data_IF_515887776364
#
_entry.id   IF_515887776364
#
_cell.length_a   1.000
_cell.length_b   1.000
_cell.length_c   1.000
_cell.angle_alpha   90.00
_cell.angle_beta   90.00
_cell.angle_gamma   90.00
#
_symmetry.space_group_name_H-M   'P 1'
#
loop_
_entity.id
_entity.type
_entity.pdbx_description
1 polymer ?
#
# COMPACT_ATOMS: atom_id res chain seq x y z
N UNK A 1 -3.68 19.65 -8.18
CA UNK A 1 -4.23 18.67 -7.59
C UNK A 1 -2.86 18.10 -6.96
N UNK A 2 -2.45 18.00 -5.28
CA UNK A 2 -1.28 17.63 -4.89
C UNK A 2 -1.22 16.61 -4.71
N UNK A 3 -0.81 15.47 -5.15
CA UNK A 3 -0.67 13.32 -4.56
C UNK A 3 0.14 13.52 -3.57
N UNK A 4 -0.48 13.18 -2.44
CA UNK A 4 1.18 13.05 -1.69
C UNK A 4 1.48 11.34 -1.29
N UNK A 5 2.56 10.98 -1.69
CA UNK A 5 2.62 9.41 -1.76
C UNK A 5 2.50 8.89 -0.10
N UNK A 6 1.92 7.94 0.32
CA UNK A 6 2.15 7.63 1.47
C UNK A 6 2.15 6.32 2.10
N UNK A 7 2.42 5.30 3.09
CA UNK A 7 2.55 4.05 3.28
C UNK A 7 1.04 3.75 4.51
N UNK A 8 0.20 3.05 4.40
CA UNK A 8 -0.75 3.11 4.69
C UNK A 8 -0.74 2.17 6.14
N UNK A 9 0.36 1.00 6.58
CA UNK A 9 0.91 0.35 7.09
C UNK A 9 2.25 0.41 7.40
N UNK A 10 2.62 1.24 7.58
CA UNK A 10 4.39 1.02 7.88
C UNK A 10 4.92 0.18 8.75
N UNK A 11 4.06 -0.15 9.81
CA UNK A 11 4.40 -1.32 10.56
C UNK A 11 5.29 -2.96 10.29
N UNK A 12 4.87 -2.87 8.46
CA UNK A 12 5.76 -4.16 8.03
C UNK A 12 6.63 -3.98 7.85
N UNK A 13 7.36 -2.97 7.70
CA UNK A 13 9.04 -2.89 7.54
C UNK A 13 9.18 -3.59 8.75
N UNK A 14 9.14 -3.59 10.08
CA UNK A 14 9.47 -4.51 10.78
C UNK A 14 9.72 -5.67 10.41
N UNK A 15 9.33 -6.37 9.53
CA UNK A 15 9.75 -7.95 9.07
C UNK A 15 11.34 -7.63 7.97
N UNK A 16 11.42 -6.63 7.56
CA UNK A 16 13.13 -6.18 7.44
C UNK A 16 14.16 -6.85 8.43
N UNK A 17 13.74 -6.62 9.27
CA UNK A 17 14.66 -7.37 10.43
C UNK A 17 15.12 -8.48 10.23
N UNK A 18 13.68 -9.19 9.64
CA UNK A 18 14.26 -10.63 9.52
C UNK A 18 14.96 -10.91 8.01
N UNK A 19 15.24 -10.34 6.95
CA UNK A 19 16.03 -10.62 6.07
C UNK A 19 17.31 -10.98 6.46
N UNK A 20 18.19 -9.72 7.80
CA UNK A 20 19.38 -9.71 8.00
C UNK A 20 19.85 -11.44 8.33
N UNK A 21 18.52 -11.75 9.51
CA UNK A 21 18.51 -13.09 10.12
C UNK A 21 18.63 -14.12 8.91
N UNK A 22 18.20 -13.97 8.47
CA UNK A 22 18.40 -15.14 6.95
C UNK A 22 19.04 -15.27 6.58
N UNK A 23 19.85 -13.90 6.20
CA UNK A 23 20.87 -13.61 5.44
C UNK A 23 22.20 -14.49 6.71
N UNK A 24 22.23 -14.34 7.88
CA UNK A 24 22.92 -14.66 8.30
C UNK A 24 22.82 -16.09 9.09
N UNK A 25 21.89 -16.47 9.17
CA UNK A 25 21.50 -18.30 9.02
C UNK A 25 21.42 -18.86 7.70
N UNK A 26 21.78 -18.51 6.43
CA UNK A 26 22.03 -18.99 5.59
C UNK A 26 23.30 -18.88 5.10
N UNK A 27 24.46 -18.15 5.42
CA UNK A 27 26.20 -18.05 5.77
C UNK A 27 26.48 -18.90 6.47
N UNK A 28 25.66 -19.19 7.84
CA UNK A 28 25.76 -20.02 9.09
C UNK A 28 26.09 -21.52 8.40
N UNK A 29 24.40 -21.91 7.82
CA UNK A 29 24.32 -22.93 7.34
C UNK A 29 25.41 -23.78 6.10
N UNK A 30 25.66 -22.65 4.99
CA UNK A 30 26.03 -22.92 4.33
C UNK A 30 28.15 -23.30 4.97
N UNK A 31 28.07 -22.88 6.19
CA UNK A 31 29.57 -22.96 6.41
C UNK A 31 29.44 -24.51 6.99
N UNK A 32 28.14 -24.84 7.47
CA UNK A 32 28.20 -26.36 8.15
C UNK A 32 28.08 -27.46 7.14
N UNK A 33 27.35 -27.21 6.47
CA UNK A 33 27.11 -28.13 5.15
C UNK A 33 28.68 -28.18 4.51
N UNK A 34 29.24 -27.37 4.16
CA UNK A 34 30.60 -27.19 3.09
C UNK A 34 31.25 -28.14 4.21
N UNK A 35 31.18 -28.35 5.45
CA UNK A 35 32.49 -29.38 6.84
C UNK A 35 32.09 -31.03 6.17
N UNK A 36 30.84 -31.31 6.14
CA UNK A 36 30.39 -32.89 5.81
C UNK A 36 30.64 -33.23 4.40
N UNK A 37 31.31 -32.38 3.33
CA UNK A 37 31.29 -33.03 1.99
C UNK A 37 32.88 -32.66 1.98
N UNK A 38 33.72 -33.31 2.70
CA UNK A 38 35.26 -33.56 2.56
C UNK A 38 35.31 -35.22 2.89
N UNK A 39 34.20 -36.08 2.11
CA UNK A 39 35.21 -37.38 1.12
C UNK A 39 34.93 -37.04 -0.46
N UNK A 40 36.42 -36.82 -0.72
CA UNK A 40 36.75 -37.80 -1.30
C UNK A 40 36.04 -38.09 -2.99
N UNK A 41 36.49 -37.38 -4.10
CA UNK A 41 36.32 -37.18 -5.24
C UNK A 41 36.79 -35.96 -5.94
N UNK A 42 38.15 -36.46 -6.15
CA UNK A 42 38.60 -35.87 -7.78
C UNK A 42 38.50 -34.45 -8.36
N UNK A 43 39.99 -34.12 -7.98
CA UNK A 43 40.52 -33.78 -9.13
C UNK A 43 39.85 -33.21 -10.97
N UNK A 44 39.64 -32.10 -10.96
CA UNK A 44 38.73 -31.34 -12.18
C UNK A 44 38.88 -30.43 -12.32
N UNK A 45 40.23 -29.52 -12.03
CA UNK A 45 39.92 -28.37 -12.37
C UNK A 45 39.57 -27.69 -14.27
N UNK A 46 38.44 -28.03 -13.99
CA UNK A 46 38.19 -27.27 -15.17
C UNK A 46 37.03 -25.52 -15.40
N UNK A 47 38.60 -25.07 -15.09
CA UNK A 47 37.47 -23.51 -15.32
C UNK A 47 37.03 -23.02 -16.52
N UNK A 48 35.98 -23.81 -16.74
CA UNK A 48 35.04 -23.24 -17.70
C UNK A 48 34.20 -21.85 -16.90
N UNK A 49 34.02 -21.33 -17.21
CA UNK A 49 32.97 -20.09 -16.40
C UNK A 49 31.86 -20.40 -16.10
N UNK A 50 31.33 -20.91 -15.18
CA UNK A 50 30.05 -21.80 -14.75
C UNK A 50 29.25 -20.89 -14.13
N UNK A 51 28.48 -20.62 -15.59
CA UNK A 51 27.33 -19.87 -15.43
C UNK A 51 26.18 -20.03 -14.47
N UNK A 52 25.97 -21.77 -14.10
CA UNK A 52 25.30 -22.39 -13.18
C UNK A 52 25.80 -22.29 -11.95
N UNK A 53 26.74 -21.84 -11.60
CA UNK A 53 27.29 -21.54 -10.39
C UNK A 53 27.06 -20.15 -9.61
N UNK A 54 27.44 -19.12 -10.89
CA UNK A 54 26.83 -17.39 -10.75
C UNK A 54 25.43 -17.67 -10.83
N UNK A 55 24.56 -18.37 -11.48
CA UNK A 55 23.30 -18.32 -12.04
C UNK A 55 22.94 -18.79 -10.34
N UNK A 56 23.26 -19.94 -10.05
CA UNK A 56 22.76 -20.12 -8.09
C UNK A 56 22.79 -18.52 -7.17
N UNK A 57 23.67 -18.33 -7.39
CA UNK A 57 24.58 -17.11 -6.26
C UNK A 57 23.47 -15.93 -6.80
N UNK A 58 22.96 -15.60 -8.01
CA UNK A 58 22.58 -15.03 -8.18
C UNK A 58 20.52 -15.00 -8.14
N UNK A 59 20.49 -16.43 -8.08
CA UNK A 59 18.67 -16.47 -7.38
C UNK A 59 18.71 -16.58 -6.08
N UNK A 60 19.53 -16.69 -5.26
CA UNK A 60 19.69 -16.05 -4.11
C UNK A 60 19.35 -14.80 -3.42
N UNK A 61 20.20 -13.66 -4.42
CA UNK A 61 20.00 -12.38 -4.27
C UNK A 61 18.69 -11.99 -4.74
N UNK A 62 18.31 -12.91 -5.68
CA UNK A 62 16.48 -12.38 -6.16
C UNK A 62 15.96 -12.99 -5.51
N UNK A 63 16.12 -13.98 -4.07
CA UNK A 63 14.67 -14.57 -3.63
C UNK A 63 15.54 -13.60 -2.54
N UNK A 64 16.15 -12.62 -1.72
CA UNK A 64 15.67 -11.80 -0.75
C UNK A 64 15.61 -10.46 -1.60
N UNK A 65 15.56 -10.08 -2.62
CA UNK A 65 14.97 -8.79 -3.32
C UNK A 65 13.18 -9.31 -3.77
N UNK A 66 13.04 -9.98 -3.56
CA UNK A 66 11.49 -10.50 -3.77
C UNK A 66 10.64 -10.48 -2.59
N UNK A 67 11.42 -10.84 -1.49
CA UNK A 67 11.28 -10.75 0.22
C UNK A 67 11.72 -9.32 0.26
N UNK A 68 11.60 -8.95 0.00
CA UNK A 68 11.64 -7.14 0.39
C UNK A 68 10.63 -6.37 -0.61
N UNK A 69 10.33 -6.65 -1.78
CA UNK A 69 9.55 -6.21 -2.62
C UNK A 69 7.91 -6.89 -2.31
N UNK A 70 8.24 -7.94 -1.58
CA UNK A 70 6.67 -8.42 -1.03
C UNK A 70 6.26 -7.69 0.37
N UNK A 71 7.44 -7.47 1.31
CA UNK A 71 7.40 -6.51 2.48
C UNK A 71 7.23 -5.08 1.87
N UNK A 72 7.70 -4.26 1.13
CA UNK A 72 7.03 -2.88 0.84
C UNK A 72 5.98 -3.26 0.23
N UNK A 73 5.34 -3.94 -0.73
CA UNK A 73 3.90 -4.16 -0.97
C UNK A 73 3.01 -4.27 -0.01
N UNK A 74 3.49 -5.35 1.29
CA UNK A 74 2.46 -5.57 2.68
C UNK A 74 2.42 -4.25 3.10
N UNK A 75 3.22 -3.28 2.99
CA UNK A 75 3.40 -1.55 3.47
C UNK A 75 2.12 -0.68 2.80
N UNK A 76 1.50 -1.12 1.67
CA UNK A 76 0.35 -0.85 0.83
C UNK A 76 0.92 0.66 0.41
N UNK A 77 1.77 0.77 -0.30
CA UNK A 77 2.56 1.97 -1.03
C UNK A 77 1.09 2.72 -2.30
N UNK A 78 0.37 4.08 -1.29
CA UNK A 78 -0.63 4.26 -2.00
C UNK A 78 -0.48 5.86 -2.60
N UNK A 79 -0.96 6.62 -3.79
CA UNK A 79 -0.72 7.77 -4.10
C UNK A 79 -2.35 8.16 -3.17
N UNK A 80 -2.34 8.88 -2.70
CA UNK A 80 -3.69 9.80 -2.01
C UNK A 80 -3.72 11.25 -2.47
N UNK A 81 -4.65 11.83 -3.08
CA UNK A 81 -5.42 12.81 -3.57
C UNK A 81 -5.75 13.67 -2.45
N UNK A 82 -4.73 14.97 -1.80
CA UNK A 82 -4.95 16.29 -0.93
C UNK A 82 -6.50 16.10 -0.88
N UNK A 83 -7.40 16.40 -2.06
CA UNK A 83 -8.71 16.71 -2.36
C UNK A 83 -9.87 16.24 -1.50
N UNK A 84 -9.26 14.95 -1.08
CA UNK A 84 -10.08 14.37 -0.35
C UNK A 84 -10.00 14.54 1.53
N UNK A 85 -8.84 14.63 1.85
CA UNK A 85 -8.13 15.14 3.21
C UNK A 85 -8.22 16.02 4.00
N UNK A 86 -8.97 17.07 2.56
CA UNK A 86 -9.06 18.87 3.06
C UNK A 86 -10.23 18.72 3.38
N UNK A 87 -11.47 18.11 3.47
CA UNK A 87 -12.60 17.97 3.67
C UNK A 87 -13.05 17.92 5.01
N UNK A 88 -11.89 17.97 6.08
CA UNK A 88 -12.39 18.39 7.21
C UNK A 88 -12.85 19.90 7.72
N UNK A 89 -12.62 20.64 6.88
CA UNK A 89 -13.15 22.07 6.85
C UNK A 89 -13.86 22.83 5.88
N UNK A 90 -15.03 22.72 5.75
CA UNK A 90 -16.20 23.50 5.38
C UNK A 90 -16.07 23.44 3.56
N UNK A 91 -17.57 23.16 3.18
CA UNK A 91 -18.06 23.36 1.60
C UNK A 91 -18.53 22.13 1.02
N UNK A 92 -20.08 21.73 2.13
CA UNK A 92 -20.81 20.99 1.59
C UNK A 92 -21.31 21.34 0.57
N UNK A 93 -21.63 20.59 -0.67
CA UNK A 93 -22.51 21.03 -1.95
C UNK A 93 -23.81 20.32 -1.49
N UNK A 94 -24.99 21.24 -1.46
CA UNK A 94 -26.28 20.84 -1.05
C UNK A 94 -27.22 21.82 -1.92
N UNK A 95 -27.67 20.33 -2.81
CA UNK A 95 -28.76 21.02 -3.81
C UNK A 95 -30.14 19.88 -3.28
N UNK A 96 -30.92 21.34 -3.18
CA UNK A 96 -32.08 21.47 -2.52
C UNK A 96 -32.92 20.89 -3.58
N UNK A 97 -34.13 20.38 -3.51
CA UNK A 97 -35.33 19.66 -4.35
C UNK A 97 -36.37 20.19 -3.68
N UNK A 98 -37.48 21.17 -3.84
CA UNK A 98 -38.26 21.70 -3.63
C UNK A 98 -39.50 21.50 -4.46
N UNK A 99 -40.66 20.89 -3.62
CA UNK A 99 -42.06 20.53 -4.15
C UNK A 99 -42.79 21.84 -5.39
N UNK A 100 -43.41 22.22 -6.23
CA UNK A 100 -44.41 22.85 -6.49
C UNK A 100 -45.71 22.67 -7.09
N UNK A 101 -46.16 21.14 -6.46
CA UNK A 101 -47.40 21.10 -6.37
C UNK A 101 -48.40 22.28 -5.74
N UNK A 102 -49.68 22.02 -6.21
CA UNK A 102 -50.98 22.89 -5.71
C UNK A 102 -50.74 22.89 -3.99
N UNK A 103 -50.24 21.71 -3.46
CA UNK A 103 -50.18 21.57 -2.05
C UNK A 103 -49.41 22.60 -1.33
N UNK A 104 -48.28 22.93 -2.19
CA UNK A 104 -47.86 23.86 -1.82
C UNK A 104 -48.11 25.28 -1.53
N UNK A 105 -49.17 25.56 -2.36
CA UNK A 105 -49.98 26.96 -1.69
C UNK A 105 -50.93 26.91 -1.14
N UNK A 106 -50.97 25.86 -0.11
CA UNK A 106 -51.82 25.42 1.17
C UNK A 106 -51.39 26.71 2.29
N UNK A 107 -51.89 27.20 2.96
CA UNK A 107 -51.96 28.60 4.07
C UNK A 107 -52.26 27.98 5.41
N UNK A 108 -51.75 26.47 5.67
CA UNK A 108 -51.45 26.23 7.09
C UNK A 108 -50.28 26.20 7.90
N UNK A 109 -49.30 27.15 6.85
CA UNK A 109 -48.08 27.78 7.25
C UNK A 109 -48.56 29.18 6.38
N UNK A 110 -48.31 30.39 7.15
CA UNK A 110 -48.00 32.01 6.62
C UNK A 110 -46.94 31.93 5.97
N UNK A 111 -46.82 32.82 4.65
CA UNK A 111 -48.47 33.08 4.24
C UNK A 111 -48.30 31.61 2.94
N UNK A 112 -47.89 30.72 2.86
CA UNK A 112 -48.06 29.82 2.70
C UNK A 112 -46.93 28.72 2.63
N UNK A 113 -46.99 27.50 2.35
CA UNK A 113 -46.02 26.63 2.78
C UNK A 113 -44.39 26.46 1.73
N UNK A 114 -44.66 27.61 0.47
CA UNK A 114 -43.75 27.32 -0.22
C UNK A 114 -42.75 28.82 -0.23
N UNK A 115 -43.95 29.55 0.21
CA UNK A 115 -42.87 31.06 0.75
C UNK A 115 -42.29 31.08 1.68
N UNK A 116 -42.93 30.30 3.20
CA UNK A 116 -42.39 29.91 3.95
C UNK A 116 -41.16 29.16 4.02
N UNK A 117 -40.92 28.27 3.03
CA UNK A 117 -40.06 27.27 2.76
C UNK A 117 -38.89 28.27 1.64
N UNK A 118 -38.91 29.08 0.79
CA UNK A 118 -38.44 30.04 0.92
C UNK A 118 -37.36 30.94 2.09
N UNK A 119 -37.84 31.39 2.19
CA UNK A 119 -37.91 31.86 3.69
C UNK A 119 -36.71 31.11 4.67
N UNK A 120 -36.78 29.84 4.58
CA UNK A 120 -36.24 29.00 5.03
C UNK A 120 -34.98 28.37 4.71
N UNK A 121 -35.18 28.39 3.31
CA UNK A 121 -33.68 27.93 2.26
C UNK A 121 -32.83 29.21 1.87
N UNK A 122 -33.14 30.31 2.43
CA UNK A 122 -33.12 31.35 2.36
C UNK A 122 -31.53 32.09 3.41
N UNK A 123 -31.85 31.12 4.89
CA UNK A 123 -31.43 31.73 6.01
C UNK A 123 -30.32 30.49 5.94
#
# INVERSE_FOLDING_TARGET
MTRTFEFVSPEWFWLLALVPVMVFWFWYSRRRHNAEWNMSALNTADRSTNFWSLAKSFLWVLRLAAMVLIIIALARPRYVDQSTRIKTSKGIDIVMAIDVSASMLARDLTPNRLEALKEVAAR
#
